data_IF_443669085118
#
_entry.id   IF_443669085118
#
_cell.length_a   1.000
_cell.length_b   1.000
_cell.length_c   1.000
_cell.angle_alpha   90.00
_cell.angle_beta   90.00
_cell.angle_gamma   90.00
#
_symmetry.space_group_name_H-M   'P 1'
#
loop_
_entity.id
_entity.type
_entity.pdbx_description
1 polymer ?
#
# COMPACT_ATOMS: atom_id res chain seq x y z
N UNK A 1 2.77 9.93 -20.85
CA UNK A 1 3.31 9.19 -20.03
C UNK A 1 2.28 7.78 -20.21
N UNK A 2 3.11 6.50 -20.28
CA UNK A 2 2.40 5.14 -20.44
C UNK A 2 1.92 5.13 -19.10
N UNK A 3 0.43 4.84 -18.83
CA UNK A 3 -0.39 4.63 -17.54
C UNK A 3 0.57 3.78 -16.97
N UNK A 4 1.24 3.17 -16.97
CA UNK A 4 1.88 1.68 -16.29
C UNK A 4 3.15 1.88 -15.78
N UNK A 5 4.02 2.90 -16.13
CA UNK A 5 5.29 3.52 -15.64
C UNK A 5 4.93 4.21 -14.33
N UNK A 6 4.22 5.01 -14.96
CA UNK A 6 3.83 5.70 -13.06
C UNK A 6 2.86 4.64 -11.99
N UNK A 7 2.24 3.67 -12.87
CA UNK A 7 2.10 2.70 -11.50
C UNK A 7 3.38 2.22 -10.81
N UNK A 8 5.02 1.59 -11.63
CA UNK A 8 5.47 1.27 -11.00
C UNK A 8 6.15 2.17 -9.78
N UNK A 9 6.46 3.50 -10.46
CA UNK A 9 7.17 4.39 -9.99
C UNK A 9 6.67 4.76 -8.39
N UNK A 10 5.01 4.68 -8.76
CA UNK A 10 4.46 4.68 -7.10
C UNK A 10 4.43 3.96 -6.71
N UNK A 11 4.30 2.51 -6.87
CA UNK A 11 4.66 1.40 -6.02
C UNK A 11 6.04 1.63 -5.04
N UNK A 12 6.62 1.89 -6.25
CA UNK A 12 8.57 1.48 -5.83
C UNK A 12 8.59 3.17 -4.58
N UNK A 13 8.18 4.10 -4.71
CA UNK A 13 8.39 4.85 -3.71
C UNK A 13 7.67 4.65 -2.66
N UNK A 14 6.49 4.08 -2.65
CA UNK A 14 5.66 3.96 -1.17
C UNK A 14 6.33 2.67 -0.11
N UNK A 15 6.84 1.87 -1.33
CA UNK A 15 7.67 0.84 -0.64
C UNK A 15 9.11 1.38 -0.29
N UNK A 16 9.67 2.48 -0.88
CA UNK A 16 10.51 2.97 -0.49
C UNK A 16 11.04 3.93 0.81
N UNK A 17 9.52 4.36 1.27
CA UNK A 17 9.35 5.09 2.16
C UNK A 17 9.30 3.93 3.37
N UNK A 18 9.80 2.85 3.12
CA UNK A 18 9.26 1.42 4.21
C UNK A 18 10.88 1.12 4.48
N UNK A 19 11.42 1.36 3.62
CA UNK A 19 13.25 0.55 3.55
C UNK A 19 13.62 0.41 5.17
N UNK A 20 13.74 1.68 5.50
CA UNK A 20 13.70 2.25 7.21
C UNK A 20 13.19 0.62 8.41
N UNK A 21 12.26 0.43 8.08
CA UNK A 21 11.56 -0.58 8.28
C UNK A 21 12.09 -2.32 9.25
N UNK A 22 13.12 -2.14 8.04
CA UNK A 22 14.17 -3.39 7.73
C UNK A 22 13.85 -4.46 7.86
N UNK A 23 12.27 -5.01 7.55
CA UNK A 23 11.43 -5.70 7.54
C UNK A 23 10.94 -6.29 5.69
N UNK A 24 11.84 -7.53 5.69
CA UNK A 24 11.09 -7.87 4.06
C UNK A 24 9.97 -8.18 4.10
N UNK A 25 9.03 -8.59 4.75
CA UNK A 25 7.99 -9.05 5.00
C UNK A 25 7.07 -7.65 4.50
N UNK A 26 7.24 -6.39 5.07
CA UNK A 26 6.59 -5.34 5.52
C UNK A 26 6.72 -4.36 3.95
N UNK A 27 8.16 -4.53 3.05
CA UNK A 27 8.39 -4.12 2.33
C UNK A 27 7.79 -4.83 0.61
N UNK A 28 7.55 -6.21 0.90
CA UNK A 28 6.89 -6.55 -0.27
C UNK A 28 5.19 -6.79 0.15
N UNK A 29 4.69 -6.27 1.48
CA UNK A 29 3.48 -5.85 1.65
C UNK A 29 2.93 -4.77 1.03
N UNK A 30 3.88 -3.84 1.23
CA UNK A 30 3.76 -2.49 0.38
C UNK A 30 3.31 -2.02 -0.73
N UNK A 31 4.64 -2.99 -1.66
CA UNK A 31 4.20 -2.99 -3.14
C UNK A 31 3.50 -3.91 -3.31
N UNK A 32 3.10 -4.95 -3.36
CA UNK A 32 1.46 -5.35 -3.36
C UNK A 32 0.25 -4.61 -3.31
N UNK A 33 -0.03 -4.01 -1.87
CA UNK A 33 -0.61 -2.74 -1.27
C UNK A 33 -0.56 -1.86 -2.42
N UNK A 34 0.89 -1.25 -2.69
CA UNK A 34 0.63 0.20 -3.58
C UNK A 34 0.14 -0.84 -4.83
N UNK A 35 0.23 -1.38 -5.37
CA UNK A 35 -0.61 -1.91 -6.79
C UNK A 35 -1.95 -2.25 -6.30
N UNK A 36 -2.18 -2.85 -5.62
CA UNK A 36 -3.59 -3.14 -5.13
C UNK A 36 -4.72 -1.58 -5.57
N UNK A 37 -4.13 -0.66 -4.75
CA UNK A 37 -4.60 0.40 -4.38
C UNK A 37 -4.38 1.42 -5.84
N UNK A 38 -3.63 1.53 -6.05
CA UNK A 38 -3.67 2.13 -7.37
C UNK A 38 -4.80 1.52 -8.31
N UNK A 39 -4.65 0.36 -8.58
CA UNK A 39 -5.72 -0.26 -9.47
C UNK A 39 -7.29 0.12 -8.88
N UNK A 40 -7.40 0.30 -7.53
CA UNK A 40 -8.76 0.68 -7.25
C UNK A 40 -9.04 1.97 -7.48
N UNK A 41 -7.81 2.96 -7.32
CA UNK A 41 -7.60 4.43 -7.37
C UNK A 41 -8.02 4.25 -9.00
N UNK A 42 -7.46 3.82 -10.16
CA UNK A 42 -7.88 3.71 -11.44
C UNK A 42 -8.94 3.37 -11.72
N UNK A 43 -10.10 2.50 -10.92
CA UNK A 43 -11.18 2.13 -11.01
C UNK A 43 -12.21 3.25 -10.41
N UNK A 44 -11.88 3.62 -9.27
CA UNK A 44 -12.89 5.03 -8.40
C UNK A 44 -13.10 6.04 -8.68
N UNK A 45 -11.70 6.22 -9.19
CA UNK A 45 -11.23 7.72 -8.96
C UNK A 45 -10.59 8.21 -7.82
N UNK A 46 -11.05 7.33 -6.72
CA UNK A 46 -11.19 8.12 -5.56
C UNK A 46 -10.08 7.42 -4.34
N UNK A 47 -9.25 8.14 -3.79
CA UNK A 47 -8.29 7.72 -2.78
C UNK A 47 -9.30 7.44 -1.15
N UNK A 48 -10.61 7.22 -1.17
CA UNK A 48 -11.35 6.94 -0.07
C UNK A 48 -10.90 5.82 -0.03
N UNK A 49 -11.19 4.65 -0.66
CA UNK A 49 -11.53 3.10 -0.56
C UNK A 49 -9.88 2.70 -0.11
N UNK A 50 -8.47 3.32 -0.97
CA UNK A 50 -7.08 2.88 0.02
C UNK A 50 -6.92 3.42 1.41
N UNK A 51 -7.23 4.43 1.53
CA UNK A 51 -7.10 5.01 3.09
C UNK A 51 -8.33 4.43 3.97
N UNK A 52 -9.40 4.01 3.82
CA UNK A 52 -9.82 3.33 4.30
C UNK A 52 -9.68 1.63 4.81
N UNK A 53 -9.24 1.30 3.67
CA UNK A 53 -8.23 -0.10 3.87
C UNK A 53 -7.02 -0.01 4.47
N UNK A 54 -6.54 1.14 4.40
CA UNK A 54 -5.19 1.15 4.98
C UNK A 54 -5.78 1.23 6.95
N UNK A 55 -7.18 2.44 7.20
CA UNK A 55 -7.08 2.25 8.34
C UNK A 55 -7.52 0.93 8.76
N UNK A 56 -8.35 0.41 8.55
CA UNK A 56 -8.93 -0.97 8.63
C UNK A 56 -7.55 -1.80 9.25
N UNK A 57 -6.96 -1.80 8.14
CA UNK A 57 -5.51 -2.94 8.41
C UNK A 57 -5.04 -2.10 9.63
N UNK A 58 -4.55 -1.09 9.82
CA UNK A 58 -3.85 -0.64 10.88
C UNK A 58 -4.74 -1.46 12.37
N UNK A 59 -6.24 -1.10 12.08
CA UNK A 59 -7.11 -1.44 13.41
C UNK A 59 -6.90 -2.42 13.59
N UNK A 60 -6.53 -3.77 12.69
CA UNK A 60 -6.62 -5.09 12.69
C UNK A 60 -5.56 -5.77 13.37
N UNK A 61 -4.37 -5.30 12.79
CA UNK A 61 -3.16 -6.08 13.30
C UNK A 61 -2.66 -5.29 14.30
N UNK A 62 -3.05 -4.13 14.80
CA UNK A 62 -2.21 -3.25 16.21
C UNK A 62 -3.47 -3.35 16.93
N UNK A 63 -5.03 -3.61 17.09
CA UNK A 63 -5.90 -3.72 17.78
C UNK A 63 -6.56 -4.84 18.17
N UNK A 64 -6.93 -5.85 17.24
CA UNK A 64 -7.88 -7.21 17.12
C UNK A 64 -6.82 -7.96 16.87
N UNK A 65 -5.77 -8.32 15.92
CA UNK A 65 -4.99 -9.23 16.07
C UNK A 65 -3.36 -8.87 16.28
N UNK A 66 -2.99 -8.02 17.72
CA UNK A 66 -1.72 -7.96 17.82
C UNK A 66 -0.77 -8.83 17.34
N UNK A 67 0.16 -9.16 16.50
CA UNK A 67 1.10 -9.52 16.25
C UNK A 67 2.38 -8.86 16.64
N UNK A 68 3.01 -9.87 17.65
CA UNK A 68 3.92 -9.54 18.06
C UNK A 68 5.33 -9.83 17.26
#
# INVERSE_FOLDING_TARGET
MCRWKGYLIAAVLYAGAHVWALNPMLLAAMLLCGLAWRWVFLRSGSLWPGIISHAVWDVTIFVVFPIR
#
